data_IF_414624898268
#
_entry.id   IF_414624898268
#
_cell.length_a   1.000
_cell.length_b   1.000
_cell.length_c   1.000
_cell.angle_alpha   90.00
_cell.angle_beta   90.00
_cell.angle_gamma   90.00
#
_symmetry.space_group_name_H-M   'P 1'
#
loop_
_entity.id
_entity.type
_entity.pdbx_description
1 polymer ?
#
# COMPACT_ATOMS: atom_id res chain seq x y z
N UNK A 1 8.89 -13.10 1.61
CA UNK A 1 8.98 -12.05 2.28
C UNK A 1 8.39 -10.56 2.12
N UNK A 2 9.11 -10.12 1.13
CA UNK A 2 8.94 -8.57 0.26
C UNK A 2 7.24 -8.57 -0.54
N UNK A 3 6.77 -9.67 -1.00
CA UNK A 3 5.53 -9.71 -1.55
C UNK A 3 4.37 -10.26 -0.42
N UNK A 4 4.46 -10.41 0.91
CA UNK A 4 3.65 -10.54 1.54
C UNK A 4 2.64 -10.38 1.73
N UNK A 5 1.36 -10.97 1.33
CA UNK A 5 -0.06 -9.91 0.89
C UNK A 5 -0.41 -8.95 2.36
N UNK A 6 -0.34 -9.06 3.56
CA UNK A 6 -0.53 -8.65 4.75
C UNK A 6 0.63 -7.69 4.85
N UNK A 7 1.63 -7.75 4.08
CA UNK A 7 2.92 -6.68 4.38
C UNK A 7 2.44 -5.52 3.46
N UNK A 8 2.27 -5.99 2.29
CA UNK A 8 1.44 -5.19 0.88
C UNK A 8 0.19 -4.57 1.44
N UNK A 9 -0.65 -5.13 1.86
CA UNK A 9 -1.90 -4.15 2.53
C UNK A 9 -1.11 -2.97 3.52
N UNK A 10 -0.45 -3.47 4.61
CA UNK A 10 0.01 -2.61 5.97
C UNK A 10 0.05 -1.30 5.08
N UNK A 11 1.50 -1.48 4.24
CA UNK A 11 2.17 -0.38 3.20
C UNK A 11 0.90 0.24 2.60
N UNK A 12 -0.31 -0.30 2.08
CA UNK A 12 -0.91 0.50 1.37
C UNK A 12 -1.99 1.08 2.13
N UNK A 13 -2.49 0.96 3.60
CA UNK A 13 -2.73 1.64 4.24
C UNK A 13 -2.31 2.62 4.99
N UNK A 14 -1.04 3.04 5.08
CA UNK A 14 -0.14 3.65 5.63
C UNK A 14 -0.20 4.69 4.69
N UNK A 15 -0.30 4.51 2.95
CA UNK A 15 -0.12 5.59 1.96
C UNK A 15 -1.60 6.30 2.42
N UNK A 16 -2.54 5.15 2.55
CA UNK A 16 -4.32 6.09 2.41
C UNK A 16 -4.01 6.74 3.85
N UNK A 17 -4.10 6.25 4.80
CA UNK A 17 -3.79 6.94 6.21
C UNK A 17 -2.94 8.34 6.24
N UNK A 18 -2.25 8.85 5.58
CA UNK A 18 -0.88 9.80 5.24
C UNK A 18 -1.83 10.56 4.07
N UNK A 19 -2.58 10.07 3.14
CA UNK A 19 -3.18 10.96 1.61
C UNK A 19 -4.53 11.33 2.71
N UNK A 20 -5.06 10.80 3.48
CA UNK A 20 -6.51 11.11 4.51
C UNK A 20 -6.34 12.33 4.83
N UNK A 21 -4.93 12.24 6.14
CA UNK A 21 -4.18 13.10 7.35
C UNK A 21 -4.01 14.41 6.29
N UNK A 22 -3.78 14.22 5.12
CA UNK A 22 -3.06 15.48 4.48
C UNK A 22 -4.51 15.90 3.83
N UNK A 23 -5.52 15.61 3.47
CA UNK A 23 -6.73 15.85 2.76
C UNK A 23 -7.46 16.81 3.75
N UNK A 24 -7.53 15.76 5.47
CA UNK A 24 -7.91 16.54 6.53
C UNK A 24 -7.59 18.17 6.63
N UNK A 25 -6.01 17.77 7.22
CA UNK A 25 -5.09 19.10 7.07
C UNK A 25 -5.70 20.29 6.34
N UNK A 26 -5.14 20.04 4.86
CA UNK A 26 -5.61 20.83 3.90
C UNK A 26 -7.13 21.56 3.92
N UNK A 27 -7.89 20.94 4.75
CA UNK A 27 -9.67 21.37 5.41
C UNK A 27 -9.51 22.54 6.27
N UNK A 28 -8.72 22.34 6.99
CA UNK A 28 -8.25 22.96 8.11
C UNK A 28 -8.77 22.04 9.45
N UNK A 29 -9.14 20.74 9.30
CA UNK A 29 -9.07 19.88 10.21
C UNK A 29 -7.32 19.78 11.18
N UNK A 30 -7.29 20.49 12.08
CA UNK A 30 -6.20 19.88 12.97
C UNK A 30 -6.15 18.57 13.48
N UNK A 31 -5.07 17.90 13.31
CA UNK A 31 -4.39 16.45 13.56
C UNK A 31 -3.25 16.45 14.35
N UNK A 32 -3.79 15.78 15.27
CA UNK A 32 -2.63 15.92 16.45
C UNK A 32 -1.42 14.84 15.82
N UNK A 33 -0.35 15.58 15.46
CA UNK A 33 0.92 15.05 15.24
C UNK A 33 2.18 15.87 15.56
N UNK A 34 3.56 14.87 15.52
CA UNK A 34 4.72 15.63 15.91
C UNK A 34 4.92 16.59 14.52
N UNK A 35 5.86 17.74 15.69
CA UNK A 35 6.00 19.14 14.69
C UNK A 35 6.39 18.76 13.49
N UNK A 36 7.08 18.10 13.17
CA UNK A 36 7.98 17.81 11.90
C UNK A 36 7.31 16.22 11.33
N UNK A 37 5.56 15.96 11.68
CA UNK A 37 5.11 15.05 10.75
C UNK A 37 3.78 16.59 10.47
N UNK A 38 3.39 17.13 11.37
CA UNK A 38 2.98 18.27 10.93
C UNK A 38 3.31 19.01 9.99
N UNK A 39 4.49 19.30 9.68
CA UNK A 39 4.86 20.53 8.60
C UNK A 39 5.12 19.70 7.41
N UNK A 40 5.50 18.13 7.48
CA UNK A 40 5.06 17.91 6.24
C UNK A 40 3.52 17.19 5.86
N UNK A 41 2.52 17.15 6.80
CA UNK A 41 1.15 17.24 6.63
C UNK A 41 0.45 18.59 5.68
N UNK A 42 1.05 19.44 6.25
CA UNK A 42 0.89 20.69 5.40
C UNK A 42 1.31 21.41 4.85
N UNK A 43 3.06 20.75 3.96
CA UNK A 43 3.18 20.88 3.06
C UNK A 43 2.98 20.32 1.92
N UNK A 44 2.79 21.52 0.84
CA UNK A 44 2.46 21.29 -0.84
C UNK A 44 3.34 20.18 -1.52
N UNK A 45 3.04 20.35 -3.01
CA UNK A 45 4.18 19.32 -3.76
C UNK A 45 4.82 20.66 -4.23
N UNK A 46 6.15 20.44 -4.02
CA UNK A 46 7.19 21.89 -4.58
C UNK A 46 8.94 21.19 -4.23
N UNK A 47 9.40 21.53 -4.97
CA UNK A 47 11.15 21.11 -4.67
C UNK A 47 11.13 21.47 -3.52
N UNK A 48 12.23 19.69 -3.13
CA UNK A 48 12.69 20.14 -1.47
C UNK A 48 13.62 21.06 -1.43
N UNK A 49 13.51 21.93 -0.37
CA UNK A 49 14.10 22.53 0.53
C UNK A 49 15.51 22.30 1.29
N UNK A 50 16.18 23.01 1.58
CA UNK A 50 17.31 22.54 3.35
C UNK A 50 16.64 21.97 4.04
N UNK A 51 15.45 23.21 4.66
CA UNK A 51 14.08 23.06 5.73
C UNK A 51 13.49 21.13 5.70
N UNK A 52 13.45 21.13 4.33
CA UNK A 52 12.60 19.44 4.26
C UNK A 52 13.54 18.71 4.41
N UNK A 53 14.80 18.62 4.30
CA UNK A 53 15.76 17.83 4.72
C UNK A 53 16.42 17.56 5.82
N UNK A 54 16.29 18.62 6.74
CA UNK A 54 16.54 18.90 8.21
C UNK A 54 15.43 18.03 8.77
N UNK A 55 14.58 18.40 9.03
CA UNK A 55 13.02 18.30 9.33
C UNK A 55 12.87 16.50 8.61
N UNK A 56 12.96 16.14 7.52
CA UNK A 56 12.93 14.78 7.15
C UNK A 56 13.83 13.76 7.96
N UNK A 57 14.85 14.35 8.53
CA UNK A 57 15.92 13.51 9.44
C UNK A 57 16.09 13.29 10.38
N UNK A 58 14.93 14.44 11.19
CA UNK A 58 14.12 14.10 12.15
C UNK A 58 13.05 12.99 12.52
N UNK A 59 12.20 12.69 11.54
CA UNK A 59 11.08 12.09 10.91
C UNK A 59 11.53 10.30 11.49
N UNK A 60 10.64 9.57 12.64
CA UNK A 60 11.12 8.09 12.59
C UNK A 60 9.69 7.40 12.24
N UNK A 61 9.73 5.83 12.71
CA UNK A 61 8.55 5.44 12.52
C UNK A 61 8.00 5.81 14.05
N UNK A 62 8.56 6.33 14.79
CA UNK A 62 7.73 6.58 16.30
C UNK A 62 6.50 7.80 15.78
N UNK A 63 7.09 8.64 15.17
CA UNK A 63 6.24 9.87 14.48
C UNK A 63 4.96 9.26 13.78
N UNK A 64 5.05 8.04 13.48
CA UNK A 64 3.90 7.82 12.39
C UNK A 64 3.21 6.98 13.19
N UNK A 65 3.97 5.99 13.90
CA UNK A 65 2.73 5.15 15.40
C UNK A 65 2.30 6.13 16.40
N UNK A 66 3.19 6.94 16.83
CA UNK A 66 2.21 7.87 17.84
C UNK A 66 0.93 8.88 17.33
N UNK A 67 0.82 9.43 15.64
CA UNK A 67 0.18 10.43 14.86
C UNK A 67 -0.77 8.91 15.21
N UNK A 68 -1.28 7.63 14.23
CA UNK A 68 -1.93 7.01 13.94
C UNK A 68 -2.89 6.26 15.47
N UNK A 69 -2.07 6.38 16.62
CA UNK A 69 -2.80 5.84 17.68
C UNK A 69 -3.25 7.26 18.18
N UNK A 70 -3.57 8.53 17.78
CA UNK A 70 -4.04 9.80 17.69
C UNK A 70 -5.17 9.54 17.23
N UNK A 71 -4.93 9.02 15.82
CA UNK A 71 -5.97 9.53 14.99
C UNK A 71 -6.94 8.02 15.04
N UNK A 72 -6.81 7.08 15.69
CA UNK A 72 -7.58 6.48 15.63
C UNK A 72 -8.88 6.54 16.70
N UNK A 73 -8.60 7.85 16.92
CA UNK A 73 -9.74 8.30 18.11
C UNK A 73 -10.52 9.56 17.48
N UNK A 74 -9.89 10.19 15.81
CA UNK A 74 -10.62 11.12 15.34
C UNK A 74 -12.35 11.07 14.91
N UNK A 75 -12.92 12.28 15.07
CA UNK A 75 -14.20 12.03 14.35
C UNK A 75 -14.43 11.74 12.47
N UNK A 76 -13.34 11.83 11.74
CA UNK A 76 -13.00 11.35 10.35
C UNK A 76 -13.15 9.59 10.31
N UNK A 77 -14.12 9.11 10.03
CA UNK A 77 -14.31 8.23 10.39
C UNK A 77 -13.45 6.78 9.23
N UNK A 78 -13.23 7.09 8.47
CA UNK A 78 -12.19 6.68 7.16
C UNK A 78 -11.05 6.59 8.10
N UNK A 79 -10.16 7.83 8.09
CA UNK A 79 -9.50 7.78 8.98
C UNK A 79 -8.84 7.09 10.48
N UNK A 80 -9.90 6.97 11.28
CA UNK A 80 -10.02 6.48 12.47
C UNK A 80 -9.75 4.96 12.26
N UNK A 81 -10.99 4.10 10.79
CA UNK A 81 -10.91 2.98 10.47
C UNK A 81 -9.78 2.57 10.29
N UNK A 82 -8.93 3.23 9.70
CA UNK A 82 -7.59 2.95 9.09
C UNK A 82 -6.37 2.71 10.02
N UNK A 83 -6.18 3.54 10.75
CA UNK A 83 -5.66 4.07 11.92
C UNK A 83 -5.66 2.76 12.75
N UNK A 84 -7.09 2.16 13.13
CA UNK A 84 -7.36 1.24 13.74
C UNK A 84 -7.04 -0.08 13.15
N UNK A 85 -7.13 -0.28 12.14
CA UNK A 85 -6.80 -1.85 11.63
C UNK A 85 -5.26 -1.77 11.69
N UNK A 86 -4.10 -0.85 11.62
CA UNK A 86 -2.88 -0.72 11.44
C UNK A 86 -2.07 -1.45 13.08
N UNK A 87 -2.77 -0.34 14.01
CA UNK A 87 -2.47 -0.12 15.59
C UNK A 87 -3.38 -1.33 15.89
N UNK A 88 -4.04 -1.92 15.84
CA UNK A 88 -4.94 -2.85 16.16
C UNK A 88 -4.38 -4.49 15.61
N UNK A 89 -3.74 -4.07 14.30
CA UNK A 89 -3.47 -5.52 13.97
C UNK A 89 -4.76 -5.99 12.97
N UNK A 90 -5.75 -5.52 13.01
CA UNK A 90 -6.93 -6.04 12.92
C UNK A 90 -7.39 -5.27 11.11
N UNK A 91 -6.12 -5.98 10.36
CA UNK A 91 -6.28 -5.83 8.58
C UNK A 91 -7.59 -5.77 7.98
N UNK A 92 -7.78 -4.86 6.92
CA UNK A 92 -9.04 -5.38 5.87
C UNK A 92 -9.14 -6.48 5.17
N UNK A 93 -9.80 -7.46 4.93
CA UNK A 93 -10.07 -8.75 4.30
C UNK A 93 -8.97 -8.25 3.07
N UNK A 94 -8.89 -9.38 2.10
CA UNK A 94 -8.39 -9.31 1.08
C UNK A 94 -8.68 -10.74 0.06
N UNK A 95 -9.52 -10.38 -1.40
CA UNK A 95 -9.43 -11.50 -2.02
C UNK A 95 -8.20 -10.90 -3.16
N UNK A 96 -7.96 -12.62 -3.98
CA UNK A 96 -6.58 -11.77 -4.58
C UNK A 96 -7.20 -12.84 -6.59
N UNK A 97 -6.65 -12.00 -7.21
CA UNK A 97 -7.65 -12.75 -8.67
C UNK A 97 -6.27 -12.78 -9.49
N UNK A 98 -6.13 -13.36 -10.76
CA UNK A 98 -4.70 -13.19 -11.68
C UNK A 98 -5.91 -12.42 -12.50
N UNK A 99 -7.23 -11.94 -12.38
CA UNK A 99 -8.12 -11.03 -13.64
C UNK A 99 -8.35 -9.89 -12.42
N UNK A 100 -8.96 -8.80 -13.41
CA UNK A 100 -9.73 -7.79 -12.69
C UNK A 100 -11.29 -8.52 -12.10
N UNK A 101 -11.73 -7.63 -11.06
CA UNK A 101 -12.77 -7.72 -10.80
C UNK A 101 -13.97 -7.02 -11.28
N UNK A 102 -15.14 -8.03 -11.38
CA UNK A 102 -15.97 -7.08 -12.00
C UNK A 102 -16.36 -6.10 -11.36
N UNK A 103 -17.13 -5.26 -12.05
CA UNK A 103 -17.46 -3.77 -11.36
C UNK A 103 -18.94 -3.94 -10.57
N UNK A 104 -19.92 -4.93 -10.33
CA UNK A 104 -20.78 -5.30 -10.11
C UNK A 104 -20.36 -5.98 -8.59
N UNK A 105 -19.18 -6.95 -8.41
CA UNK A 105 -18.49 -7.23 -7.17
C UNK A 105 -18.08 -6.43 -6.78
N UNK A 106 -17.67 -5.56 -7.01
CA UNK A 106 -16.69 -4.41 -6.13
C UNK A 106 -17.88 -3.34 -5.74
N UNK A 107 -19.06 -2.85 -6.49
CA UNK A 107 -20.42 -2.06 -6.13
C UNK A 107 -20.87 -2.96 -4.96
N UNK A 108 -20.97 -4.37 -5.00
CA UNK A 108 -22.01 -4.88 -4.01
C UNK A 108 -21.11 -4.73 -2.58
N UNK A 109 -19.79 -4.99 -2.66
CA UNK A 109 -18.71 -4.84 -1.46
C UNK A 109 -18.91 -3.37 -1.03
N UNK A 110 -18.68 -2.76 -1.42
CA UNK A 110 -19.06 -0.36 -1.25
C UNK A 110 -20.68 -0.77 -0.70
N UNK A 111 -21.54 -1.09 -1.51
CA UNK A 111 -23.22 -1.20 -0.62
C UNK A 111 -23.22 -1.51 0.81
N UNK A 112 -22.48 -2.43 0.68
CA UNK A 112 -22.55 -3.87 2.02
C UNK A 112 -21.60 -2.72 3.40
N UNK A 113 -20.40 -1.91 3.07
CA UNK A 113 -19.94 -1.09 3.91
C UNK A 113 -20.59 0.11 3.92
N UNK A 114 -21.41 0.62 3.18
CA UNK A 114 -22.42 1.56 3.05
C UNK A 114 -23.27 1.52 4.16
N UNK A 115 -24.04 0.35 4.52
CA UNK A 115 -24.74 -0.30 5.05
C UNK A 115 -24.39 -0.53 6.45
N UNK A 116 -23.20 -1.30 6.71
CA UNK A 116 -22.24 -1.71 8.10
C UNK A 116 -22.39 -0.67 8.58
N UNK A 117 -21.33 0.46 7.97
CA UNK A 117 -20.87 1.62 8.79
C UNK A 117 -22.25 2.31 8.92
N UNK A 118 -23.10 2.58 8.36
CA UNK A 118 -24.25 3.86 8.31
C UNK A 118 -23.64 4.89 7.13
N UNK A 119 -23.18 4.75 6.47
CA UNK A 119 -22.56 5.75 5.60
C UNK A 119 -22.86 6.19 4.05
N UNK A 120 -22.24 6.67 3.72
CA UNK A 120 -22.42 6.84 1.78
C UNK A 120 -21.55 6.99 0.85
N UNK A 121 -19.68 7.02 1.56
CA UNK A 121 -18.94 7.07 1.01
C UNK A 121 -18.08 5.64 0.79
N UNK A 122 -18.28 4.85 1.48
CA UNK A 122 -17.86 3.08 1.43
C UNK A 122 -17.24 2.63 0.34
N UNK A 123 -16.79 3.40 -0.88
CA UNK A 123 -16.11 3.62 -1.78
C UNK A 123 -14.56 3.60 -1.35
N UNK A 124 -14.39 4.75 -0.59
CA UNK A 124 -13.34 5.49 0.21
C UNK A 124 -12.80 4.04 0.58
N UNK A 125 -13.43 2.95 1.58
CA UNK A 125 -13.13 2.12 1.89
C UNK A 125 -12.55 0.58 1.27
N UNK A 126 -13.22 0.52 -0.18
CA UNK A 126 -12.96 -0.70 -0.92
C UNK A 126 -12.20 -0.25 -2.16
N UNK A 127 -11.29 -0.90 -1.89
CA UNK A 127 -9.95 -1.01 -2.83
C UNK A 127 -9.41 -2.18 -4.23
N UNK A 128 -9.84 -1.81 -5.33
CA UNK A 128 -8.56 -3.10 -6.34
C UNK A 128 -7.43 -2.28 -6.19
N UNK A 129 -6.40 -3.24 -6.02
CA UNK A 129 -4.82 -2.98 -5.74
C UNK A 129 -4.55 -3.49 -7.20
N UNK A 130 -3.85 -2.90 -8.09
CA UNK A 130 -3.20 -4.14 -9.11
C UNK A 130 -1.69 -4.20 -9.23
N UNK A 131 -1.30 -4.77 -8.81
CA UNK A 131 0.79 -5.37 -8.61
C UNK A 131 1.08 -6.41 -10.15
N UNK A 132 2.01 -5.64 -10.38
CA UNK A 132 2.82 -6.09 -11.67
C UNK A 132 4.67 -6.79 -10.72
N UNK A 133 4.28 -8.06 -10.76
CA UNK A 133 5.59 -8.77 -10.32
C UNK A 133 6.57 -9.45 -11.66
N UNK A 134 7.68 -8.36 -11.75
CA UNK A 134 8.59 -9.32 -12.81
C UNK A 134 9.75 -9.36 -11.76
N UNK A 135 9.86 -10.52 -11.52
CA UNK A 135 11.16 -11.50 -10.59
C UNK A 135 12.57 -10.63 -11.13
N UNK A 136 12.67 -10.80 -12.64
CA UNK A 136 14.19 -10.40 -13.41
C UNK A 136 14.00 -9.87 -14.26
N UNK A 137 14.09 -8.95 -14.84
CA UNK A 137 14.33 -8.00 -16.13
C UNK A 137 15.39 -7.68 -16.71
N UNK A 138 15.69 -8.61 -17.90
CA UNK A 138 17.02 -8.79 -18.69
C UNK A 138 17.22 -8.10 -19.10
N UNK A 139 16.25 -6.98 -19.52
CA UNK A 139 16.37 -5.74 -20.74
C UNK A 139 16.85 -4.67 -19.47
N UNK A 140 16.54 -4.25 -18.55
CA UNK A 140 17.20 -3.49 -17.75
C UNK A 140 18.84 -3.69 -16.48
N UNK A 141 18.59 -5.37 -16.52
CA UNK A 141 19.38 -5.28 -15.47
C UNK A 141 19.91 -6.64 -16.21
N UNK A 142 20.39 -7.07 -16.72
CA UNK A 142 21.17 -8.02 -17.62
C UNK A 142 22.12 -8.75 -16.89
N UNK A 143 22.29 -9.75 -16.44
CA UNK A 143 23.31 -10.53 -15.13
C UNK A 143 24.33 -11.52 -16.73
N UNK A 144 25.40 -10.69 -16.79
CA UNK A 144 26.29 -12.02 -17.24
C UNK A 144 26.99 -12.94 -16.61
N UNK A 145 27.35 -14.36 -17.40
CA UNK A 145 28.47 -15.38 -16.42
C UNK A 145 29.80 -15.52 -17.01
N UNK A 146 30.78 -15.57 -16.60
CA UNK A 146 32.18 -15.13 -17.29
C UNK A 146 32.60 -16.74 -17.11
N UNK A 147 32.81 -17.22 -18.41
CA UNK A 147 32.96 -18.39 -18.51
C UNK A 147 35.00 -18.35 -18.04
N UNK A 148 35.19 -19.77 -18.02
CA UNK A 148 37.05 -19.87 -17.75
C UNK A 148 37.84 -19.39 -19.16
N UNK A 149 37.36 -19.34 -20.01
CA UNK A 149 37.88 -18.85 -21.25
C UNK A 149 37.58 -17.39 -21.84
N UNK A 150 37.57 -16.55 -20.44
CA UNK A 150 36.93 -15.01 -20.17
C UNK A 150 35.83 -14.60 -21.08
N UNK A 151 35.35 -15.26 -21.56
CA UNK A 151 33.87 -14.99 -22.37
C UNK A 151 33.03 -14.30 -21.45
N UNK A 152 31.83 -13.87 -21.94
CA UNK A 152 30.21 -13.32 -21.26
C UNK A 152 29.74 -14.00 -21.99
N UNK A 153 28.47 -14.11 -21.10
CA UNK A 153 27.26 -15.05 -21.81
C UNK A 153 26.31 -14.15 -20.59
N UNK A 154 25.15 -13.94 -21.60
CA UNK A 154 23.65 -13.38 -20.65
C UNK A 154 23.43 -14.61 -19.89
N UNK A 155 22.37 -14.61 -18.31
CA UNK A 155 22.62 -15.50 -18.10
C UNK A 155 21.81 -15.63 -18.31
N UNK A 156 20.21 -15.29 -19.33
CA UNK A 156 18.84 -15.81 -19.95
C UNK A 156 19.61 -16.58 -21.51
N UNK A 157 20.91 -16.29 -21.69
CA UNK A 157 21.47 -17.15 -23.15
C UNK A 157 22.01 -18.75 -22.43
N UNK A 158 22.19 -19.18 -20.95
CA UNK A 158 22.45 -19.87 -20.72
C UNK A 158 21.43 -21.18 -20.95
N UNK A 159 22.22 -22.17 -21.23
CA UNK A 159 21.61 -23.76 -20.94
C UNK A 159 20.99 -24.31 -19.70
N UNK A 160 21.38 -23.66 -18.86
CA UNK A 160 21.19 -24.21 -17.43
C UNK A 160 19.82 -24.10 -17.76
N UNK A 161 18.97 -25.15 -16.97
CA UNK A 161 17.84 -25.47 -16.61
C UNK A 161 17.80 -25.00 -15.40
N UNK A 162 18.63 -25.37 -14.40
CA UNK A 162 18.27 -24.18 -13.21
C UNK A 162 17.75 -22.69 -13.37
N UNK A 163 18.65 -22.10 -14.19
CA UNK A 163 18.98 -20.68 -14.37
C UNK A 163 17.10 -20.27 -14.80
N UNK A 164 17.04 -21.45 -16.39
CA UNK A 164 15.96 -20.26 -16.81
C UNK A 164 14.03 -20.65 -15.94
N UNK A 165 14.47 -21.42 -15.22
CA UNK A 165 13.31 -21.63 -13.91
C UNK A 165 13.04 -20.31 -13.55
N UNK A 166 14.39 -19.67 -13.04
CA UNK A 166 14.46 -17.97 -12.03
C UNK A 166 13.47 -17.25 -12.94
N UNK A 167 13.58 -17.05 -14.31
CA UNK A 167 13.15 -16.29 -15.55
C UNK A 167 11.44 -16.31 -15.30
N UNK A 168 11.07 -16.24 -14.16
CA UNK A 168 9.46 -16.05 -14.41
C UNK A 168 8.68 -14.65 -15.16
N UNK A 169 8.13 -15.02 -15.88
CA UNK A 169 7.08 -14.43 -16.49
C UNK A 169 6.55 -13.25 -15.78
N UNK A 170 6.64 -11.97 -16.22
CA UNK A 170 5.28 -11.37 -15.59
C UNK A 170 4.13 -11.59 -14.97
N UNK A 171 3.64 -11.76 -14.09
CA UNK A 171 2.34 -12.18 -13.53
C UNK A 171 1.58 -10.76 -12.54
N UNK A 172 0.60 -10.72 -13.51
CA UNK A 172 -0.67 -9.69 -12.82
C UNK A 172 -0.94 -10.38 -11.79
N UNK A 173 -1.48 -9.49 -10.66
CA UNK A 173 -2.27 -9.80 -9.58
C UNK A 173 -3.11 -8.69 -9.31
N UNK A 174 -4.77 -8.97 -8.75
CA UNK A 174 -5.16 -7.96 -8.65
C UNK A 174 -6.07 -8.65 -7.04
N UNK A 175 -6.02 -7.37 -6.49
CA UNK A 175 -5.90 -7.71 -4.85
C UNK A 175 -7.26 -6.36 -4.54
N UNK A 176 -8.43 -7.60 -4.28
CA UNK A 176 -9.66 -6.59 -3.84
C UNK A 176 -9.46 -6.37 -2.26
N UNK A 177 -9.59 -5.04 -1.64
CA UNK A 177 -9.62 -5.00 -0.11
C UNK A 177 -10.94 -4.20 0.23
N UNK A 178 -11.73 -4.81 1.49
CA UNK A 178 -12.85 -4.55 1.98
C UNK A 178 -12.45 -4.59 3.73
N UNK A 179 -13.27 -3.97 4.48
CA UNK A 179 -13.54 -4.54 5.50
C UNK A 179 -14.46 -5.26 6.24
N UNK A 180 -13.20 -6.11 7.35
CA UNK A 180 -13.21 -7.25 7.57
C UNK A 180 -14.99 -8.13 7.92
N UNK A 181 -15.50 -6.79 9.10
CA UNK A 181 -17.13 -7.40 9.55
C UNK A 181 -17.87 -7.45 8.32
N UNK A 182 -17.73 -7.08 7.12
CA UNK A 182 -18.98 -7.47 6.55
C UNK A 182 -18.37 -8.89 5.77
N UNK A 183 -17.63 -9.23 5.89
CA UNK A 183 -17.54 -10.79 5.40
C UNK A 183 -18.51 -11.54 6.18
N UNK A 184 -18.88 -11.53 6.77
CA UNK A 184 -19.60 -12.71 7.55
C UNK A 184 -21.16 -12.68 7.33
N UNK A 185 -21.31 -11.69 6.44
CA UNK A 185 -22.61 -11.10 6.14
C UNK A 185 -22.88 -12.26 4.81
N UNK A 186 -21.85 -12.60 4.37
CA UNK A 186 -21.65 -13.34 3.17
C UNK A 186 -22.01 -14.62 3.20
N UNK A 187 -21.87 -15.25 4.11
CA UNK A 187 -21.65 -16.84 4.25
C UNK A 187 -23.52 -17.91 4.33
#
# INVERSE_FOLDING_TARGET
>A
VYYHKTSALAEFLLVKILERAKLLVSQGIDLPATENLKYFLHRGKSTATDEDVERFTQLDDNDIIQAMKNWQNTDDMILSYWCKCVIQRNLPKTIISSHPFEQSFIEEKIKNVNEFFGIHNGKELVHEIKRKLLPYDTEKQPIYLLQKNGKKIRLDESEDQLLSGLMRNKTTRYILTFPRNISHIIS
#
